data_IF_303009461966
#
_entry.id   IF_303009461966
#
_cell.length_a   1.000
_cell.length_b   1.000
_cell.length_c   1.000
_cell.angle_alpha   90.00
_cell.angle_beta   90.00
_cell.angle_gamma   90.00
#
_symmetry.space_group_name_H-M   'P 1'
#
loop_
_entity.id
_entity.type
_entity.pdbx_description
1 polymer ?
#
# COMPACT_ATOMS: atom_id res chain seq x y z
N UNK A 1 -0.86 28.84 31.57
CA UNK A 1 -1.90 27.84 30.84
C UNK A 1 -1.26 27.52 28.97
N UNK A 2 -1.47 26.53 28.50
CA UNK A 2 -1.49 25.94 27.02
C UNK A 2 -0.01 25.52 27.00
N UNK A 3 -0.19 23.69 27.08
CA UNK A 3 0.29 22.81 25.98
C UNK A 3 0.01 21.36 26.07
N UNK A 4 -1.23 21.18 26.33
CA UNK A 4 -1.95 19.57 26.43
C UNK A 4 -2.32 18.65 25.44
N UNK A 5 -2.76 20.01 24.75
CA UNK A 5 -3.42 19.05 23.74
C UNK A 5 -2.74 18.17 22.22
N UNK A 6 -1.50 18.14 22.24
CA UNK A 6 -0.60 17.49 21.62
C UNK A 6 -0.36 15.46 21.55
N UNK A 7 -0.74 15.14 22.64
CA UNK A 7 -0.64 13.82 22.96
C UNK A 7 -1.65 13.16 22.90
N UNK A 8 -2.71 13.41 22.91
CA UNK A 8 -4.46 12.69 23.11
C UNK A 8 -4.57 12.56 21.46
N UNK A 9 -4.41 13.21 20.77
CA UNK A 9 -4.75 13.26 19.09
C UNK A 9 -4.38 11.70 18.73
N UNK A 10 -3.41 11.76 19.22
CA UNK A 10 -1.96 10.47 18.50
C UNK A 10 -2.68 8.84 18.88
N UNK A 11 -3.02 8.51 20.15
CA UNK A 11 -3.42 7.88 20.90
C UNK A 11 -5.23 7.11 20.07
N UNK A 12 -6.21 8.06 20.41
CA UNK A 12 -7.63 7.95 19.72
C UNK A 12 -7.58 7.90 18.09
N UNK A 13 -6.49 8.37 17.77
CA UNK A 13 -6.36 7.40 16.07
C UNK A 13 -6.29 6.22 15.63
N UNK A 14 -5.35 5.53 16.32
CA UNK A 14 -5.09 4.16 16.01
C UNK A 14 -6.07 3.01 16.56
N UNK A 15 -7.00 3.72 17.30
CA UNK A 15 -8.07 3.03 17.60
C UNK A 15 -9.06 2.63 16.63
N UNK A 16 -9.87 3.53 15.80
CA UNK A 16 -9.99 3.36 14.45
C UNK A 16 -10.20 2.39 13.74
N UNK A 17 -8.49 1.90 13.30
CA UNK A 17 -7.83 0.63 12.53
C UNK A 17 -8.21 -0.49 12.98
N UNK A 18 -7.40 -0.18 14.63
CA UNK A 18 -7.67 -1.28 15.39
C UNK A 18 -9.31 -2.07 15.55
N UNK A 19 -10.27 -1.24 15.81
CA UNK A 19 -11.74 -1.26 15.77
C UNK A 19 -12.84 -1.68 14.76
N UNK A 20 -11.87 -1.57 13.37
CA UNK A 20 -13.10 -1.82 12.37
C UNK A 20 -13.38 -3.39 12.00
N UNK A 21 -14.22 -3.92 11.70
CA UNK A 21 -14.65 -5.45 11.57
C UNK A 21 -14.10 -5.04 10.00
N UNK A 22 -13.44 -6.41 9.56
CA UNK A 22 -12.79 -6.82 8.38
C UNK A 22 -13.57 -7.55 8.07
N UNK A 23 -14.45 -8.23 7.05
CA UNK A 23 -14.52 -9.55 6.61
C UNK A 23 -14.10 -10.24 5.47
N UNK A 24 -12.96 -10.84 6.07
CA UNK A 24 -12.82 -11.78 5.25
C UNK A 24 -13.04 -13.32 5.09
N UNK A 25 -13.15 -14.08 3.87
CA UNK A 25 -13.65 -15.31 4.01
C UNK A 25 -12.20 -16.03 4.27
N UNK A 26 -11.81 -17.64 4.90
CA UNK A 26 -11.26 -18.28 5.19
C UNK A 26 -9.94 -18.26 3.90
N UNK A 27 -10.53 -18.06 2.60
CA UNK A 27 -9.61 -18.82 1.81
C UNK A 27 -8.95 -17.46 1.42
N UNK A 28 -9.51 -15.64 1.30
CA UNK A 28 -8.63 -14.67 1.59
C UNK A 28 -7.77 -14.76 2.36
N UNK A 29 -8.10 -15.11 3.63
CA UNK A 29 -7.05 -14.59 4.88
C UNK A 29 -5.71 -15.80 4.35
N UNK A 30 -5.85 -17.10 3.66
CA UNK A 30 -4.68 -18.10 3.50
C UNK A 30 -4.10 -17.40 2.65
N UNK A 31 -4.56 -16.78 0.77
CA UNK A 31 -3.74 -15.99 0.02
C UNK A 31 -3.12 -14.92 0.48
N UNK A 32 -3.86 -13.91 1.44
CA UNK A 32 -2.72 -12.84 2.04
C UNK A 32 -1.58 -13.58 3.21
N UNK A 33 -1.98 -14.19 3.98
CA UNK A 33 -0.79 -15.03 4.52
C UNK A 33 0.25 -15.21 3.70
N UNK A 34 -0.08 -16.26 2.70
CA UNK A 34 0.70 -16.69 1.65
C UNK A 34 1.71 -15.84 0.69
N UNK A 35 1.17 -14.92 0.40
CA UNK A 35 1.89 -14.15 -0.59
C UNK A 35 1.61 -12.51 -0.80
N UNK A 36 0.90 -11.84 0.46
CA UNK A 36 0.81 -10.46 0.65
C UNK A 36 1.24 -9.84 1.71
N UNK A 37 1.04 -10.78 2.98
CA UNK A 37 1.45 -10.42 4.22
C UNK A 37 3.40 -10.31 4.19
N UNK A 38 3.51 -8.98 4.98
CA UNK A 38 4.86 -8.74 5.51
C UNK A 38 5.60 -10.01 6.40
N UNK A 39 6.89 -10.49 5.91
CA UNK A 39 7.50 -11.18 6.71
C UNK A 39 8.58 -10.95 6.78
N UNK A 40 9.67 -11.37 7.90
CA UNK A 40 10.84 -11.40 8.13
C UNK A 40 11.64 -12.53 7.08
N UNK A 41 13.45 -11.76 7.53
CA UNK A 41 13.96 -12.88 6.52
C UNK A 41 13.94 -14.75 7.08
N UNK A 42 13.43 -15.29 7.90
CA UNK A 42 13.33 -16.35 8.58
C UNK A 42 11.80 -16.45 7.74
N UNK A 43 10.59 -15.57 7.35
CA UNK A 43 9.47 -16.29 6.80
C UNK A 43 8.43 -16.01 7.71
N UNK A 44 8.56 -15.98 8.64
CA UNK A 44 7.74 -15.53 9.67
C UNK A 44 6.78 -14.36 9.25
N UNK A 45 5.61 -14.47 9.52
CA UNK A 45 4.45 -13.21 9.52
C UNK A 45 4.61 -11.92 10.56
N UNK A 46 4.80 -10.89 10.05
CA UNK A 46 4.81 -9.55 10.88
C UNK A 46 3.55 -9.13 10.64
N UNK A 47 2.52 -9.06 9.92
CA UNK A 47 1.34 -8.44 9.53
C UNK A 47 0.42 -9.17 9.61
N UNK A 48 -1.10 -8.82 10.13
CA UNK A 48 -1.93 -9.28 9.86
C UNK A 48 -2.84 -8.67 8.54
N UNK A 49 -4.27 -8.88 8.21
CA UNK A 49 -4.76 -8.16 6.83
C UNK A 49 -5.51 -7.03 7.27
N UNK A 50 -5.23 -6.71 8.65
CA UNK A 50 -5.84 -5.01 9.11
C UNK A 50 -4.43 -4.54 9.00
N UNK A 51 -3.45 -5.02 9.37
CA UNK A 51 -2.22 -4.15 9.04
C UNK A 51 -1.47 -4.07 8.19
N UNK A 52 -1.96 -4.83 6.84
CA UNK A 52 -1.69 -4.90 5.51
C UNK A 52 -2.59 -3.60 4.79
N UNK A 53 -3.82 -3.69 5.57
CA UNK A 53 -4.44 -2.82 4.63
C UNK A 53 -4.34 -1.25 5.26
N UNK A 54 -3.75 -0.98 6.39
CA UNK A 54 -3.53 0.14 6.88
C UNK A 54 -1.92 0.58 5.95
N UNK A 55 -1.04 -0.30 6.19
CA UNK A 55 0.03 0.54 5.78
C UNK A 55 0.34 0.58 4.15
N UNK A 56 -0.87 -0.64 3.40
CA UNK A 56 -0.91 0.02 2.00
C UNK A 56 -1.90 1.49 1.64
N UNK A 57 -2.67 1.55 2.94
CA UNK A 57 -3.52 3.33 2.77
C UNK A 57 -2.43 3.87 2.86
N UNK A 58 -1.95 3.90 4.25
CA UNK A 58 -1.03 4.94 4.52
C UNK A 58 0.23 5.62 3.59
N UNK A 59 1.02 4.42 2.67
CA UNK A 59 1.94 4.50 1.60
C UNK A 59 0.83 5.37 0.68
N UNK A 60 0.07 4.96 0.09
CA UNK A 60 -0.61 5.77 -1.44
C UNK A 60 -1.33 6.83 -0.83
N UNK A 61 -1.39 7.03 0.36
CA UNK A 61 -2.17 8.37 0.61
C UNK A 61 -0.88 9.22 0.77
N UNK A 62 -0.03 9.20 1.31
CA UNK A 62 1.61 9.93 1.40
C UNK A 62 2.09 10.96 0.25
N UNK A 63 1.98 10.18 -1.26
CA UNK A 63 1.65 10.50 -2.25
C UNK A 63 0.81 12.57 -1.95
N UNK A 64 -0.04 12.25 -1.39
CA UNK A 64 -0.69 13.90 -1.75
C UNK A 64 -0.18 15.15 -1.26
N UNK A 65 1.14 14.40 -0.18
CA UNK A 65 1.52 15.70 0.24
C UNK A 65 2.39 15.98 -0.54
N UNK A 66 2.73 15.45 -1.88
CA UNK A 66 3.67 16.24 -2.89
C UNK A 66 2.86 17.21 -3.91
N UNK A 67 1.13 16.73 -3.59
CA UNK A 67 0.09 17.71 -4.03
C UNK A 67 -0.37 18.96 -3.51
N UNK A 68 0.25 19.26 -2.25
CA UNK A 68 0.34 20.22 -1.57
C UNK A 68 -0.83 20.25 -0.22
N UNK A 69 -1.10 18.92 -0.03
CA UNK A 69 -2.26 18.90 1.45
C UNK A 69 -1.65 18.36 2.85
N UNK A 70 -2.32 18.82 3.72
CA UNK A 70 -1.89 19.02 4.91
C UNK A 70 -1.84 17.49 5.40
N UNK A 71 -1.25 17.68 6.68
CA UNK A 71 -0.86 16.00 7.23
C UNK A 71 -2.24 15.83 7.90
N UNK A 72 -3.47 16.35 8.19
CA UNK A 72 -4.70 16.37 8.01
C UNK A 72 -5.24 15.87 7.48
N UNK A 73 -5.79 16.24 6.25
CA UNK A 73 -6.17 15.90 4.72
C UNK A 73 -5.65 14.58 4.50
N UNK A 74 -4.15 14.14 4.10
CA UNK A 74 -4.14 13.09 4.01
C UNK A 74 -4.41 12.24 5.09
N UNK A 75 -4.28 12.11 6.14
CA UNK A 75 -5.09 11.04 6.84
C UNK A 75 -6.29 10.77 6.73
N UNK A 76 -7.05 11.98 6.12
CA UNK A 76 -8.57 11.79 6.11
C UNK A 76 -8.57 10.59 4.58
N UNK A 77 -7.50 11.07 3.74
CA UNK A 77 -7.10 10.21 2.53
C UNK A 77 -6.78 8.97 2.72
N UNK A 78 -6.12 8.64 4.00
CA UNK A 78 -5.80 7.09 4.40
C UNK A 78 -6.83 6.39 4.82
N UNK A 79 -7.49 7.34 5.82
CA UNK A 79 -8.75 6.53 6.03
C UNK A 79 -9.71 6.28 5.06
N UNK A 80 -10.11 7.04 4.01
CA UNK A 80 -10.88 6.82 3.00
C UNK A 80 -10.49 5.39 1.85
N UNK A 81 -8.84 5.44 1.63
CA UNK A 81 -8.44 4.20 1.09
C UNK A 81 -8.19 3.30 2.15
N UNK A 82 -8.21 3.06 3.23
CA UNK A 82 -8.22 1.97 4.06
C UNK A 82 -9.89 1.53 4.59
N UNK A 83 -10.84 2.41 4.12
CA UNK A 83 -12.20 1.74 4.15
C UNK A 83 -12.76 1.13 2.99
N UNK A 84 -12.24 1.69 1.57
CA UNK A 84 -12.83 1.18 0.22
C UNK A 84 -12.35 -0.04 -0.02
N UNK A 85 -11.13 -0.31 0.65
CA UNK A 85 -10.19 -1.45 0.65
C UNK A 85 -11.01 -2.59 1.44
N UNK A 86 -11.10 -1.94 2.86
CA UNK A 86 -11.61 -3.31 4.32
C UNK A 86 -13.36 -3.66 3.95
N UNK A 87 -13.93 -2.70 2.75
CA UNK A 87 -15.03 -2.91 2.65
C UNK A 87 -15.16 -3.88 1.58
N UNK A 88 -14.52 -3.68 0.85
CA UNK A 88 -13.84 -4.71 -0.42
C UNK A 88 -14.88 -3.85 -1.46
N UNK A 89 -14.99 -2.69 -1.54
CA UNK A 89 -15.69 -1.13 -2.97
C UNK A 89 -14.25 -1.64 -4.07
N UNK A 90 -12.71 -1.72 -3.49
CA UNK A 90 -11.83 -1.74 -4.29
C UNK A 90 -11.02 -1.93 -3.54
N UNK A 91 -10.14 -2.86 -4.49
CA UNK A 91 -8.90 -3.85 -4.27
C UNK A 91 -7.73 -2.64 -5.26
N UNK A 92 -6.86 -2.48 -4.98
CA UNK A 92 -5.47 -2.36 -5.41
C UNK A 92 -5.57 -2.96 -6.14
N UNK A 93 -3.92 -3.39 -7.15
CA UNK A 93 -3.43 -4.54 -8.37
C UNK A 93 -2.69 -5.52 -7.06
N UNK A 94 -1.99 -6.26 -7.00
CA UNK A 94 -1.07 -7.35 -6.57
C UNK A 94 0.07 -6.65 -6.10
N UNK A 95 0.97 -5.99 -6.92
CA UNK A 95 2.10 -4.93 -6.81
C UNK A 95 1.79 -4.26 -5.30
N UNK A 96 0.60 -3.78 -6.27
CA UNK A 96 0.40 -2.32 -4.59
C UNK A 96 0.39 -3.09 -3.42
N UNK A 97 -0.48 -3.82 -3.17
CA UNK A 97 -0.96 -4.76 -1.99
C UNK A 97 0.63 -5.71 -1.15
N UNK A 98 1.62 -5.90 -1.94
CA UNK A 98 2.63 -6.89 -1.71
C UNK A 98 3.50 -5.90 -1.59
N UNK A 99 3.67 -4.77 -2.51
CA UNK A 99 5.21 -3.71 -2.06
C UNK A 99 4.79 -2.41 -1.37
N UNK A 100 3.36 -2.22 -1.50
CA UNK A 100 2.89 -0.10 -1.30
C UNK A 100 3.84 -0.37 0.61
N UNK A 101 4.54 0.81 1.04
CA UNK A 101 5.94 1.09 2.35
C UNK A 101 6.34 -0.11 2.49
N UNK A 102 6.67 -1.42 1.82
CA UNK A 102 8.26 -1.81 2.07
C UNK A 102 9.20 -1.18 1.15
N UNK A 103 10.40 -1.69 0.93
CA UNK A 103 11.65 -1.65 0.67
C UNK A 103 11.60 -0.93 -1.31
N UNK A 104 11.20 -2.38 -1.54
CA UNK A 104 11.05 -2.52 -3.26
C UNK A 104 10.08 -1.11 -3.90
N UNK A 105 8.93 -0.81 -3.12
CA UNK A 105 8.46 0.07 -3.82
C UNK A 105 7.54 0.11 -5.07
N UNK A 106 7.35 -0.87 -5.77
CA UNK A 106 7.30 -1.41 -7.17
C UNK A 106 5.67 -1.29 -7.19
N UNK A 107 4.95 -0.38 -7.24
CA UNK A 107 3.61 -0.06 -7.29
C UNK A 107 2.78 -1.22 -8.36
N UNK A 108 3.61 -1.13 -9.60
CA UNK A 108 2.76 -1.28 -11.30
C UNK A 108 3.51 -2.86 -11.62
N UNK A 109 2.55 -3.08 -12.29
CA UNK A 109 3.40 -4.36 -12.97
C UNK A 109 3.04 -4.50 -14.48
N UNK A 110 2.25 -3.54 -15.25
CA UNK A 110 2.20 -3.74 -16.18
C UNK A 110 3.15 -2.48 -17.47
N UNK A 111 3.83 -2.59 -17.78
CA UNK A 111 4.81 -1.67 -18.40
C UNK A 111 4.43 -1.77 -20.21
N UNK A 112 4.49 -0.83 -20.81
CA UNK A 112 4.29 -0.87 -22.34
C UNK A 112 5.66 -0.16 -23.04
N UNK A 113 6.64 -0.95 -23.53
CA UNK A 113 7.43 -0.37 -23.98
C UNK A 113 7.17 -0.21 -25.58
N UNK A 114 8.11 1.44 -25.41
CA UNK A 114 7.97 1.57 -27.30
C UNK A 114 9.26 1.04 -28.08
N UNK A 115 8.46 0.24 -29.16
CA UNK A 115 10.02 -0.17 -30.24
C UNK A 115 9.56 0.48 -31.50
N UNK A 116 10.97 1.34 -31.48
CA UNK A 116 11.27 1.86 -32.89
C UNK A 116 11.77 1.06 -34.29
N UNK A 117 11.79 1.46 -34.82
CA UNK A 117 11.78 0.92 -36.45
C UNK A 117 13.61 0.85 -36.96
N UNK A 118 14.35 0.51 -35.25
CA UNK A 118 15.41 0.61 -35.68
C UNK A 118 16.63 -0.61 -34.63
N UNK A 119 17.50 -1.70 -35.43
CA UNK A 119 18.21 -2.17 -34.46
C UNK A 119 18.76 -1.91 -33.05
N UNK A 120 19.14 -0.79 -33.08
CA UNK A 120 19.25 -0.13 -31.75
C UNK A 120 17.78 0.50 -30.74
N UNK A 121 16.94 0.25 -30.98
CA UNK A 121 15.98 0.68 -30.51
C UNK A 121 14.75 -1.02 -29.97
N UNK A 122 14.93 -1.73 -31.08
CA UNK A 122 14.83 -2.93 -30.66
C UNK A 122 15.82 -3.81 -29.06
N UNK A 123 17.06 -3.77 -29.73
CA UNK A 123 17.98 -4.15 -28.32
C UNK A 123 17.36 -3.22 -27.31
N UNK A 124 17.60 -2.01 -27.52
CA UNK A 124 16.79 -1.19 -26.11
C UNK A 124 15.31 -1.79 -25.60
N UNK A 125 14.29 -1.75 -26.07
CA UNK A 125 13.52 -2.52 -26.24
C UNK A 125 13.33 -4.05 -24.97
N UNK A 126 14.42 -4.58 -25.90
CA UNK A 126 14.59 -5.94 -24.92
C UNK A 126 14.94 -5.88 -24.04
N UNK A 127 16.31 -5.25 -23.67
CA UNK A 127 16.89 -4.58 -22.45
C UNK A 127 16.18 -4.43 -21.01
N UNK A 128 15.08 -3.28 -21.63
CA UNK A 128 14.33 -2.60 -20.67
C UNK A 128 13.32 -3.87 -20.05
N UNK A 129 13.05 -4.85 -20.93
CA UNK A 129 11.84 -5.62 -20.53
C UNK A 129 12.73 -6.88 -19.69
N UNK A 130 14.07 -6.51 -19.85
CA UNK A 130 14.73 -7.94 -18.99
C UNK A 130 14.84 -7.10 -17.35
N UNK A 131 15.05 -5.73 -17.33
CA UNK A 131 15.35 -4.99 -16.47
C UNK A 131 13.88 -4.80 -15.24
N UNK A 132 12.72 -5.03 -15.59
CA UNK A 132 11.66 -4.86 -15.53
C UNK A 132 11.12 -5.93 -14.98
#
# INVERSE_FOLDING_TARGET
MKNTKKSDNKKIQDNYYLNKKINLSENAIKVLERRYLKRDEEGILLEKPGDMFVRVARNIASAEKKYGKTEEEVKEIEKQFFNIMTDLDFLPNSPTLMNAGKELQQLAACFVLPVGDSMNDIFEALKETALI
#
